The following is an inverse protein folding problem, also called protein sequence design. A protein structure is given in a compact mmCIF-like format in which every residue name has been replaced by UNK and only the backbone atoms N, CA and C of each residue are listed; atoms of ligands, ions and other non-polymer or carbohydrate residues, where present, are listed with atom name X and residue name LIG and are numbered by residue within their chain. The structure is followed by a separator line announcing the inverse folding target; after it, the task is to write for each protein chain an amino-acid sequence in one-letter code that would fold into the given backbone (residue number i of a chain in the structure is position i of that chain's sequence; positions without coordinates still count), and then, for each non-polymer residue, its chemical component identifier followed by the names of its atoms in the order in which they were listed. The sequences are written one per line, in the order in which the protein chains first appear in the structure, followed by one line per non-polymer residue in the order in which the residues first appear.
data_IF_521967104909
#
_entry.id   IF_521967104909
#
_cell.length_a   1.000
_cell.length_b   1.000
_cell.length_c   1.000
_cell.angle_alpha   90.00
_cell.angle_beta   90.00
_cell.angle_gamma   90.00
#
_symmetry.space_group_name_H-M   'P 1'
#
loop_
_entity.id
_entity.type
_entity.pdbx_description
1 polymer ?
#
# COMPACT_ATOMS: atom_id res chain seq x y z
N UNK A 1 -8.44 -15.86 21.16
CA UNK A 1 -7.60 -14.42 20.22
C UNK A 1 -7.92 -13.51 19.77
N UNK A 2 -7.70 -12.59 21.00
CA UNK A 2 -7.89 -10.97 20.19
C UNK A 2 -7.41 -10.86 18.75
N UNK A 3 -8.32 -10.67 17.76
CA UNK A 3 -7.92 -10.39 16.77
C UNK A 3 -7.34 -8.90 17.07
N UNK A 4 -6.25 -8.29 15.99
CA UNK A 4 -6.34 -6.49 15.70
C UNK A 4 -6.89 -6.45 14.87
N UNK A 5 -7.70 -4.96 15.30
CA UNK A 5 -8.54 -4.64 14.39
C UNK A 5 -7.93 -3.34 13.63
N UNK A 6 -8.19 -3.29 12.34
CA UNK A 6 -8.20 -2.09 11.43
C UNK A 6 -9.19 -1.35 11.17
N UNK A 7 -9.33 0.36 12.02
CA UNK A 7 -10.34 0.73 12.19
C UNK A 7 -9.60 2.25 10.72
N UNK A 8 -10.51 2.20 9.66
CA UNK A 8 -10.47 3.35 9.08
C UNK A 8 -11.49 4.30 8.94
N UNK A 9 -11.31 5.51 9.56
CA UNK A 9 -12.20 6.67 9.83
C UNK A 9 -12.06 7.41 8.35
N UNK A 10 -12.42 7.50 7.49
CA UNK A 10 -11.98 7.68 6.27
C UNK A 10 -13.67 8.50 5.45
N UNK A 11 -13.64 9.48 6.19
CA UNK A 11 -15.37 10.61 5.51
C UNK A 11 -15.14 10.77 4.24
N UNK A 12 -14.62 11.51 3.40
CA UNK A 12 -13.98 11.20 2.12
C UNK A 12 -13.60 10.49 1.03
N UNK A 13 -12.99 9.00 2.01
CA UNK A 13 -12.80 7.73 1.27
C UNK A 13 -11.19 7.74 1.22
N UNK A 14 -10.70 7.17 0.34
CA UNK A 14 -8.76 6.72 0.40
C UNK A 14 -8.76 6.10 -0.54
N UNK A 15 -7.77 6.82 -1.51
CA UNK A 15 -7.06 6.17 -2.71
C UNK A 15 -6.70 4.93 -2.23
N UNK A 16 -6.45 4.29 -3.71
CA UNK A 16 -5.85 2.73 -3.26
C UNK A 16 -4.66 2.50 -3.34
N UNK A 17 -3.23 3.73 -3.62
CA UNK A 17 -2.28 3.95 -3.30
C UNK A 17 -1.83 4.06 -1.67
N UNK A 18 -2.73 5.15 -1.07
CA UNK A 18 -2.99 5.30 0.08
C UNK A 18 -3.00 4.16 1.21
N UNK A 19 -3.69 3.58 0.63
CA UNK A 19 -4.66 2.38 1.59
C UNK A 19 -3.12 1.19 1.18
N UNK A 20 -2.74 1.31 0.55
CA UNK A 20 -1.48 0.19 -0.41
C UNK A 20 -0.62 0.52 0.68
N UNK A 21 -0.14 2.11 0.66
CA UNK A 21 1.04 2.48 1.27
C UNK A 21 0.88 2.28 3.00
N UNK A 22 -0.54 2.52 3.65
CA UNK A 22 -0.65 2.62 4.87
C UNK A 22 -0.41 0.88 5.05
N UNK A 23 -1.09 -0.08 4.52
CA UNK A 23 -1.01 -1.17 4.82
C UNK A 23 0.94 -1.75 4.98
N UNK A 24 1.54 -1.13 3.89
CA UNK A 24 3.12 -1.23 4.47
C UNK A 24 3.86 -0.76 5.51
N UNK A 25 3.07 0.14 5.80
CA UNK A 25 3.49 0.79 6.93
C UNK A 25 3.24 0.09 8.26
N UNK A 26 2.26 -0.27 8.71
CA UNK A 26 2.04 -1.65 9.03
C UNK A 26 2.15 -2.66 9.25
N UNK A 27 3.36 -3.04 8.17
CA UNK A 27 4.47 -4.29 8.17
C UNK A 27 4.01 -5.22 6.85
N UNK A 28 2.92 -5.35 6.14
CA UNK A 28 2.80 -5.71 4.93
C UNK A 28 3.59 -6.10 4.29
N UNK A 29 4.51 -6.95 3.49
CA UNK A 29 5.75 -6.69 2.98
C UNK A 29 4.98 -6.37 1.61
N UNK A 30 6.03 -5.81 0.92
CA UNK A 30 5.53 -5.37 -1.11
C UNK A 30 5.77 -6.82 -1.69
N UNK A 31 6.82 -7.65 -1.52
CA UNK A 31 6.72 -8.97 -2.17
C UNK A 31 5.18 -9.70 -2.01
N UNK A 32 5.12 -9.56 -1.23
CA UNK A 32 3.54 -10.30 -0.76
C UNK A 32 2.60 -9.90 -1.47
N UNK A 33 2.52 -8.49 -1.68
CA UNK A 33 1.16 -7.75 -2.83
C UNK A 33 1.33 -8.17 -3.95
N UNK A 34 3.01 -8.14 -4.34
CA UNK A 34 3.57 -8.71 -5.86
C UNK A 34 2.94 -10.27 -6.18
N UNK A 35 3.58 -11.04 -5.36
CA UNK A 35 3.14 -12.00 -5.68
C UNK A 35 1.42 -12.97 -5.69
N UNK A 36 0.86 -11.78 -5.10
CA UNK A 36 -0.78 -12.47 -5.13
C UNK A 36 -1.40 -11.55 -6.14
N UNK A 37 -0.44 -9.95 -6.75
CA UNK A 37 -0.44 -9.61 -8.02
C UNK A 37 -0.61 -10.41 -9.51
N UNK A 38 0.60 -11.38 -9.09
CA UNK A 38 0.81 -11.98 -10.39
C UNK A 38 0.23 -12.83 -10.95
N UNK A 39 -1.16 -13.45 -9.69
CA UNK A 39 -2.47 -14.21 -9.84
C UNK A 39 -3.26 -13.89 -10.88
N UNK A 40 -3.60 -12.25 -11.20
CA UNK A 40 -4.10 -11.63 -12.06
C UNK A 40 -3.99 -11.65 -13.41
N UNK A 41 -2.61 -12.52 -13.68
CA UNK A 41 -1.92 -12.73 -15.52
C UNK A 41 -2.01 -11.39 -15.70
N UNK A 42 -1.78 -10.54 -14.98
CA UNK A 42 -1.04 -9.21 -15.48
C UNK A 42 0.33 -8.59 -15.87
N UNK A 43 0.48 -8.25 -17.12
CA UNK A 43 2.03 -7.76 -17.57
C UNK A 43 1.77 -6.63 -17.70
N UNK A 44 3.26 -5.90 -17.92
CA UNK A 44 3.14 -4.37 -18.44
C UNK A 44 3.24 -3.32 -17.37
N UNK A 45 3.82 -3.93 -16.37
CA UNK A 45 3.78 -2.87 -14.80
C UNK A 45 4.79 -3.38 -13.62
N UNK A 46 5.07 -2.05 -13.37
CA UNK A 46 6.01 -2.51 -12.05
C UNK A 46 5.66 -1.70 -11.12
N UNK A 47 5.63 -1.80 -9.14
CA UNK A 47 5.65 -1.43 -8.24
C UNK A 47 6.47 -0.82 -7.45
N UNK A 48 6.38 0.28 -7.01
CA UNK A 48 7.48 1.24 -6.55
C UNK A 48 6.87 1.28 -4.98
N UNK A 49 7.98 0.86 -3.84
CA UNK A 49 7.39 1.88 -2.88
C UNK A 49 8.63 2.31 -1.98
N UNK A 50 8.33 3.23 -1.34
CA UNK A 50 9.51 4.41 -0.90
C UNK A 50 8.80 4.71 -0.22
N UNK A 51 9.61 4.96 1.24
CA UNK A 51 9.48 6.40 2.56
C UNK A 51 10.02 7.25 1.83
N UNK A 52 8.69 8.25 1.89
CA UNK A 52 8.73 9.81 1.38
C UNK A 52 7.92 10.34 2.95
N UNK A 53 8.44 11.91 2.82
CA UNK A 53 8.28 12.76 4.17
C UNK A 53 7.46 14.12 3.26
N UNK A 54 6.51 14.10 3.07
CA UNK A 54 5.50 15.61 2.32
C UNK A 54 5.09 16.31 3.91
N UNK A 55 5.27 17.94 3.41
CA UNK A 55 5.28 18.69 4.70
C UNK A 55 4.73 18.36 6.01
N UNK A 56 5.76 17.92 6.19
CA UNK A 56 6.65 16.95 7.49
C UNK A 56 5.60 15.56 8.25
N UNK A 57 4.99 15.00 7.41
CA UNK A 57 4.30 13.73 7.45
C UNK A 57 5.09 12.61 6.70
N UNK A 58 5.28 11.65 7.14
CA UNK A 58 6.04 10.43 7.06
C UNK A 58 4.90 9.45 6.42
N UNK A 59 5.15 8.77 5.32
CA UNK A 59 4.64 7.78 5.15
C UNK A 59 5.60 6.84 3.68
N UNK A 60 4.42 5.76 3.58
CA UNK A 60 5.34 4.95 2.06
C UNK A 60 4.25 6.03 0.76
N UNK A 61 5.12 5.88 -0.08
CA UNK A 61 4.30 6.53 -1.51
C UNK A 61 4.36 5.05 -2.35
N UNK A 62 3.58 4.51 -2.60
CA UNK A 62 3.40 3.93 -3.39
C UNK A 62 2.91 4.16 -5.34
N UNK A 63 3.82 3.71 -6.43
CA UNK A 63 3.53 4.22 -7.76
C UNK A 63 3.14 2.61 -8.08
N UNK A 64 2.54 2.73 -9.09
CA UNK A 64 2.53 1.98 -10.46
C UNK A 64 3.32 2.34 -11.56
N UNK A 65 4.29 1.86 -12.48
CA UNK A 65 4.98 2.37 -13.47
C UNK A 65 4.51 1.41 -14.59
N UNK A 66 4.35 1.55 -15.74
CA UNK A 66 4.68 0.94 -17.27
C UNK A 66 5.64 0.54 -17.65
#
# INVERSE_FOLDING_TARGET
MKGKTLYLDIFSGISGDMFIGAMLDLGVKLDSLEAELTRLNLDGYHLHASRRTKSGIEGFKFDVHD
#
